data_IF_828754058795
#
_entry.id   IF_828754058795
#
_cell.length_a   1.000
_cell.length_b   1.000
_cell.length_c   1.000
_cell.angle_alpha   90.00
_cell.angle_beta   90.00
_cell.angle_gamma   90.00
#
_symmetry.space_group_name_H-M   'P 1'
#
loop_
_entity.id
_entity.type
_entity.pdbx_description
1 polymer ?
#
# COMPACT_ATOMS: atom_id res chain seq x y z
N UNK A 1 11.92 12.16 -8.62
CA UNK A 1 10.60 11.58 -8.63
C UNK A 1 9.90 12.59 -7.06
N UNK A 2 9.58 13.82 -7.62
CA UNK A 2 9.31 14.55 -6.17
C UNK A 2 8.30 15.05 -5.58
N UNK A 3 8.30 14.13 -4.38
CA UNK A 3 6.98 13.49 -3.33
C UNK A 3 6.90 15.38 -2.51
N UNK A 4 8.46 16.09 -2.89
CA UNK A 4 8.39 17.53 -1.85
C UNK A 4 8.72 17.07 -0.60
N UNK A 5 9.17 15.95 -0.18
CA UNK A 5 9.74 15.25 1.04
C UNK A 5 11.12 15.88 1.04
N UNK A 6 11.84 16.91 2.26
CA UNK A 6 13.36 17.20 2.17
C UNK A 6 13.15 16.56 3.92
N UNK A 7 15.07 16.06 4.02
CA UNK A 7 15.10 15.48 4.88
C UNK A 7 14.66 16.24 6.31
N UNK A 8 14.40 17.42 6.10
CA UNK A 8 14.33 18.69 7.12
C UNK A 8 12.47 18.12 7.55
N UNK A 9 11.88 18.39 6.47
CA UNK A 9 10.29 17.89 6.67
C UNK A 9 10.25 16.60 6.86
N UNK A 10 10.61 15.70 6.60
CA UNK A 10 10.82 14.40 7.70
C UNK A 10 10.74 14.36 8.66
N UNK A 11 12.12 14.71 9.49
CA UNK A 11 12.24 14.98 10.34
C UNK A 11 11.43 16.07 11.37
N UNK A 12 10.73 16.94 11.20
CA UNK A 12 9.80 18.23 11.37
C UNK A 12 8.30 17.23 11.61
N UNK A 13 8.08 15.99 10.92
CA UNK A 13 6.79 15.75 10.90
C UNK A 13 6.96 14.84 12.08
N UNK A 14 8.18 13.72 12.70
CA UNK A 14 7.95 13.13 13.08
C UNK A 14 8.41 13.56 14.39
N UNK A 15 9.29 14.84 14.87
CA UNK A 15 8.90 15.64 16.20
C UNK A 15 7.65 15.77 16.82
N UNK A 16 7.07 16.60 15.55
CA UNK A 16 5.22 16.54 16.12
C UNK A 16 4.79 15.17 16.15
N UNK A 17 4.76 13.94 15.62
CA UNK A 17 4.40 12.86 16.01
C UNK A 17 4.68 12.45 17.50
N UNK A 18 5.85 12.41 17.93
CA UNK A 18 6.79 12.20 19.15
C UNK A 18 6.04 13.21 20.18
N UNK A 19 5.77 14.34 19.64
CA UNK A 19 5.48 15.11 20.75
C UNK A 19 3.91 14.45 21.24
N UNK A 20 2.81 14.87 19.52
CA UNK A 20 1.77 14.54 20.32
C UNK A 20 1.48 13.01 21.05
N UNK A 21 2.72 11.93 20.85
CA UNK A 21 2.53 11.07 21.48
C UNK A 21 3.02 11.55 23.29
N UNK A 22 3.26 12.16 23.28
CA UNK A 22 3.94 12.73 24.31
C UNK A 22 3.19 13.31 25.55
N UNK A 23 1.69 13.77 24.81
CA UNK A 23 0.37 14.45 25.54
C UNK A 23 0.03 12.78 26.05
N UNK A 24 -0.09 12.04 25.84
CA UNK A 24 -0.43 10.59 26.53
C UNK A 24 0.61 9.77 26.80
N UNK A 25 2.07 10.39 26.99
CA UNK A 25 3.04 9.41 27.51
C UNK A 25 4.25 10.05 28.05
N UNK A 26 3.83 10.86 28.96
CA UNK A 26 4.95 11.82 29.36
C UNK A 26 6.28 12.00 29.63
N UNK A 27 6.46 10.18 29.87
CA UNK A 27 8.28 10.22 29.74
C UNK A 27 8.77 9.58 28.54
N UNK A 28 7.94 9.84 27.32
CA UNK A 28 7.84 8.72 26.05
C UNK A 28 9.53 9.62 25.46
N UNK A 29 9.67 10.90 25.37
CA UNK A 29 11.21 11.21 24.85
C UNK A 29 12.34 10.89 25.35
N UNK A 30 11.94 10.78 26.63
CA UNK A 30 13.48 9.90 27.75
C UNK A 30 13.71 8.81 27.55
N UNK A 31 12.43 8.15 27.25
CA UNK A 31 12.86 6.71 26.64
C UNK A 31 13.51 6.37 25.42
N UNK A 32 13.73 7.10 24.89
CA UNK A 32 13.87 6.84 23.04
C UNK A 32 15.52 6.49 22.95
N UNK A 33 15.80 5.13 22.40
CA UNK A 33 16.99 4.58 22.61
C UNK A 33 17.62 4.87 21.09
N UNK A 34 16.10 4.81 20.24
CA UNK A 34 16.63 4.68 18.59
C UNK A 34 15.63 5.54 17.66
N UNK A 35 15.77 6.35 16.68
CA UNK A 35 14.91 6.46 15.59
C UNK A 35 15.06 6.63 14.31
N UNK A 36 14.01 5.30 13.63
CA UNK A 36 14.23 5.72 12.18
C UNK A 36 12.56 6.42 11.64
N UNK A 37 12.82 7.20 10.87
CA UNK A 37 12.15 7.78 10.03
C UNK A 37 12.08 7.76 8.47
N UNK A 38 10.55 7.14 7.81
CA UNK A 38 10.84 7.00 6.82
C UNK A 38 9.89 7.67 5.74
N UNK A 39 10.38 8.28 4.92
CA UNK A 39 9.21 9.41 3.88
C UNK A 39 8.81 8.70 2.85
N UNK A 40 7.74 9.21 2.35
CA UNK A 40 6.58 8.19 1.09
C UNK A 40 7.98 8.47 0.10
N UNK A 41 9.06 8.94 -0.17
CA UNK A 41 10.15 8.71 -0.88
C UNK A 41 10.92 7.55 -0.78
N UNK A 42 11.51 7.36 -0.16
CA UNK A 42 11.90 6.45 0.37
C UNK A 42 11.33 4.76 0.83
N UNK A 43 9.82 5.25 1.49
CA UNK A 43 9.08 4.17 1.28
C UNK A 43 9.03 3.91 -0.18
N UNK A 44 8.80 4.94 -1.37
CA UNK A 44 8.95 4.39 -3.08
C UNK A 44 10.03 3.89 -3.52
N UNK A 45 11.26 3.98 -2.95
CA UNK A 45 12.42 3.77 -3.34
C UNK A 45 12.79 2.25 -2.79
N UNK A 46 12.43 1.94 -1.94
CA UNK A 46 12.25 0.62 -0.74
C UNK A 46 11.44 -0.48 -1.48
N UNK A 47 10.19 -0.35 -1.33
CA UNK A 47 9.08 -1.04 -2.08
C UNK A 47 8.62 -1.14 -3.44
N UNK A 48 8.89 0.45 -4.56
CA UNK A 48 8.48 -0.11 -5.49
C UNK A 48 7.06 0.91 -5.50
N UNK A 49 6.61 1.03 -4.34
CA UNK A 49 5.23 2.16 -3.94
C UNK A 49 5.34 3.28 -4.62
N UNK A 50 4.72 3.62 -6.05
CA UNK A 50 4.33 4.70 -6.38
C UNK A 50 4.11 5.84 -5.62
N UNK A 51 4.90 7.17 -5.68
CA UNK A 51 4.62 8.20 -4.40
C UNK A 51 4.24 7.77 -3.32
N UNK A 52 5.53 6.43 -2.61
CA UNK A 52 4.96 5.70 -1.44
C UNK A 52 3.57 5.41 -0.94
N UNK A 53 3.11 5.23 -1.32
CA UNK A 53 1.33 4.87 -1.20
C UNK A 53 1.37 3.40 -1.21
N UNK A 54 1.43 2.67 0.14
CA UNK A 54 1.57 1.51 1.02
C UNK A 54 0.38 0.97 0.19
N UNK A 55 -0.88 1.36 0.02
CA UNK A 55 -1.82 0.46 -0.53
C UNK A 55 -1.87 0.48 -2.24
N UNK A 56 -0.88 1.04 -3.16
CA UNK A 56 -0.84 1.25 -4.03
C UNK A 56 -1.28 2.10 -4.92
N UNK A 57 -2.74 2.44 -4.36
CA UNK A 57 -3.87 3.17 -5.23
C UNK A 57 -4.75 3.59 -3.77
N UNK A 58 -5.17 4.82 -4.03
CA UNK A 58 -5.74 5.92 -2.90
C UNK A 58 -7.31 5.01 -1.96
N UNK A 59 -7.55 5.17 -1.33
CA UNK A 59 -8.62 4.48 -0.39
C UNK A 59 -10.64 4.86 -0.43
N UNK A 60 -10.45 5.91 -1.44
CA UNK A 60 -11.15 6.52 -1.90
C UNK A 60 -12.43 5.47 -2.45
N UNK A 61 -13.47 6.21 -2.23
CA UNK A 61 -15.25 5.28 -3.03
C UNK A 61 -14.56 4.84 -4.77
N UNK A 62 -14.30 5.52 -5.11
CA UNK A 62 -14.09 5.49 -6.55
C UNK A 62 -12.88 4.48 -7.26
N UNK A 63 -11.77 4.36 -6.13
CA UNK A 63 -10.46 3.31 -5.80
C UNK A 63 -10.54 2.52 -4.96
N UNK A 64 -12.13 2.04 -4.65
CA UNK A 64 -12.09 0.63 -3.42
C UNK A 64 -13.14 -0.11 -4.76
N UNK A 65 -13.28 -1.94 -4.16
CA UNK A 65 -13.76 -2.45 -4.43
C UNK A 65 -13.19 -2.74 -5.52
N UNK A 66 -14.51 -3.72 -6.86
CA UNK A 66 -14.49 -3.91 -8.17
C UNK A 66 -13.83 -2.23 -8.78
N UNK A 67 -13.90 -1.19 -8.55
CA UNK A 67 -13.48 -0.04 -9.21
C UNK A 67 -11.79 -0.20 -8.72
N UNK A 68 -11.54 -1.01 -8.40
CA UNK A 68 -9.95 -1.27 -7.93
C UNK A 68 -9.11 -2.49 -8.68
N UNK A 69 -8.18 -1.93 -9.77
CA UNK A 69 -7.59 -0.68 -9.82
C UNK A 69 -8.33 -0.26 -10.96
N UNK A 70 -8.84 -0.99 -11.78
CA UNK A 70 -10.08 -0.22 -12.86
C UNK A 70 -11.17 -1.18 -13.09
N UNK A 71 -12.33 -0.88 -13.09
CA UNK A 71 -13.49 -2.13 -13.97
C UNK A 71 -13.02 -3.22 -14.33
N UNK A 72 -12.53 -3.05 -15.68
CA UNK A 72 -12.42 -4.04 -16.61
C UNK A 72 -11.45 -4.86 -15.92
N UNK A 73 -10.39 -4.80 -14.92
CA UNK A 73 -9.15 -5.77 -14.25
C UNK A 73 -9.42 -6.58 -13.11
N UNK A 74 -10.95 -5.65 -12.03
CA UNK A 74 -11.04 -5.86 -10.99
C UNK A 74 -11.02 -7.58 -10.54
N UNK A 75 -11.43 -8.46 -11.68
CA UNK A 75 -11.70 -10.13 -11.93
C UNK A 75 -10.36 -10.02 -11.84
N UNK A 76 -9.14 -10.07 -11.42
CA UNK A 76 -7.79 -10.47 -11.12
C UNK A 76 -7.24 -10.86 -13.11
N UNK A 77 -7.66 -10.53 -14.06
CA UNK A 77 -7.28 -11.30 -15.56
C UNK A 77 -6.74 -9.87 -16.00
N UNK A 78 -5.76 -9.87 -16.80
CA UNK A 78 -5.44 -8.52 -17.62
C UNK A 78 -5.68 -8.90 -19.37
N UNK A 79 -5.29 -8.07 -19.86
CA UNK A 79 -5.37 -8.02 -21.49
C UNK A 79 -4.41 -8.78 -22.06
N UNK A 80 -3.48 -9.62 -21.15
CA UNK A 80 -2.32 -10.49 -21.74
C UNK A 80 -2.63 -11.24 -21.26
N UNK A 81 -2.97 -12.55 -22.50
CA UNK A 81 -2.96 -13.68 -22.06
C UNK A 81 -2.26 -14.48 -20.90
N UNK A 82 -3.01 -14.98 -19.86
CA UNK A 82 -1.91 -15.67 -18.94
C UNK A 82 -1.50 -14.88 -18.12
N UNK A 83 -1.79 -13.70 -18.01
CA UNK A 83 -1.26 -12.31 -17.21
C UNK A 83 -1.78 -12.19 -16.15
N UNK A 84 -2.08 -12.28 -14.80
CA UNK A 84 -3.32 -12.06 -14.03
C UNK A 84 -2.41 -11.05 -13.28
N UNK A 85 -3.47 -10.23 -12.48
CA UNK A 85 -3.09 -9.03 -11.41
C UNK A 85 -3.62 -9.44 -9.84
N UNK A 86 -2.53 -9.03 -8.82
CA UNK A 86 -2.85 -9.11 -7.57
C UNK A 86 -2.01 -8.24 -6.64
N UNK A 87 -2.59 -8.29 -5.29
CA UNK A 87 -1.55 -7.53 -4.38
C UNK A 87 -2.72 -6.33 -3.98
N UNK A 88 -2.29 -5.36 -2.96
CA UNK A 88 -2.93 -3.80 -2.63
C UNK A 88 -3.44 -3.22 -3.34
N UNK A 89 -3.11 -2.83 -4.68
CA UNK A 89 -3.81 -2.58 -5.62
C UNK A 89 -4.60 -2.83 -6.26
N UNK A 90 -5.43 -4.35 -5.58
CA UNK A 90 -6.59 -4.84 -6.51
C UNK A 90 -7.90 -4.77 -5.54
N UNK A 91 -9.15 -5.43 -6.13
CA UNK A 91 -9.91 -5.72 -5.43
C UNK A 91 -9.61 -6.64 -4.42
N UNK A 92 -10.35 -6.65 -3.48
CA UNK A 92 -11.63 -5.87 -2.52
C UNK A 92 -10.63 -4.55 -2.34
N UNK A 93 -9.44 -4.48 -1.92
CA UNK A 93 -8.54 -3.43 -1.23
C UNK A 93 -7.24 -3.76 -0.68
N UNK A 94 -6.69 -2.54 -0.19
CA UNK A 94 -5.51 -2.64 0.33
C UNK A 94 -5.47 -3.47 1.58
N UNK A 95 -4.14 -2.99 2.21
CA UNK A 95 -4.31 -3.67 3.52
C UNK A 95 -3.61 -4.93 3.44
N UNK A 96 -3.29 -5.80 4.30
CA UNK A 96 -2.33 -6.77 4.87
C UNK A 96 -3.61 -8.33 5.15
N UNK A 97 -4.73 -8.21 4.22
CA UNK A 97 -5.85 -9.10 4.21
C UNK A 97 -5.60 -10.18 3.46
N UNK A 98 -5.03 -10.71 2.27
CA UNK A 98 -4.35 -12.09 1.74
C UNK A 98 -5.81 -11.88 0.81
N UNK A 99 -6.83 -11.41 0.67
CA UNK A 99 -7.99 -11.64 0.04
C UNK A 99 -7.60 -11.44 -1.50
N UNK A 100 -6.87 -10.40 -2.08
CA UNK A 100 -6.88 -10.32 -3.52
C UNK A 100 -5.72 -11.46 -3.82
N UNK A 101 -4.66 -11.97 -3.68
CA UNK A 101 -3.87 -13.24 -3.15
C UNK A 101 -5.15 -14.57 -3.31
N UNK A 102 -5.93 -14.77 -2.71
CA UNK A 102 -6.84 -15.97 -2.51
C UNK A 102 -7.28 -15.92 -3.76
N UNK A 103 -8.25 -14.69 -4.00
CA UNK A 103 -9.08 -14.73 -5.00
C UNK A 103 -8.33 -14.69 -6.50
N UNK A 104 -7.30 -13.98 -6.53
CA UNK A 104 -6.81 -14.29 -7.95
C UNK A 104 -6.14 -15.42 -8.13
N UNK A 105 -5.53 -16.45 -6.89
CA UNK A 105 -5.87 -17.93 -7.18
C UNK A 105 -6.41 -18.82 -7.59
N UNK A 106 -8.21 -18.45 -6.79
CA UNK A 106 -8.92 -18.59 -7.55
C UNK A 106 -9.62 -18.76 -9.03
N UNK A 107 -9.43 -18.03 -9.09
CA UNK A 107 -9.56 -17.61 -10.62
C UNK A 107 -8.45 -17.82 -11.43
N UNK A 108 -7.42 -17.91 -11.42
CA UNK A 108 -6.67 -18.82 -12.00
C UNK A 108 -6.76 -20.56 -12.38
N UNK A 109 -7.00 -21.22 -10.82
CA UNK A 109 -7.32 -22.32 -10.80
C UNK A 109 -8.75 -22.78 -11.75
N UNK A 110 -9.35 -21.70 -11.73
CA UNK A 110 -11.29 -22.11 -12.87
C UNK A 110 -10.50 -21.84 -14.37
N UNK A 111 -9.49 -21.47 -14.34
CA UNK A 111 -9.18 -20.89 -15.77
C UNK A 111 -8.92 -22.44 -16.22
N UNK A 112 -7.45 -22.72 -15.30
CA UNK A 112 -6.72 -23.81 -15.90
C UNK A 112 -7.58 -25.17 -16.28
N UNK A 113 -8.31 -25.41 -15.11
CA UNK A 113 -9.66 -26.10 -15.33
C UNK A 113 -10.34 -26.38 -16.65
N UNK A 114 -10.38 -25.56 -17.40
CA UNK A 114 -11.26 -25.01 -18.47
C UNK A 114 -10.32 -25.83 -19.87
N UNK A 115 -9.05 -25.76 -19.49
CA UNK A 115 -8.31 -26.40 -20.47
C UNK A 115 -7.67 -27.80 -20.37
N UNK A 116 -8.55 -28.25 -19.55
CA UNK A 116 -8.33 -29.97 -19.54
C UNK A 116 -9.49 -30.74 -19.18
#
# INVERSE_FOLDING_TARGET
MGTGWTDELKEKVADRVIDKLTDYAPSLKSLIIGRRVESPAELAQRLGSYNGNVYHLDMSLDQMMFLRPLPEIANYQTPIKNLYLTGAGTHPGGSISGMPGRNCARVFLKQQRRFW
#
